data_IF_684040713809
#
_entry.id   IF_684040713809
#
_cell.length_a   1.000
_cell.length_b   1.000
_cell.length_c   1.000
_cell.angle_alpha   90.00
_cell.angle_beta   90.00
_cell.angle_gamma   90.00
#
_symmetry.space_group_name_H-M   'P 1'
#
loop_
_entity.id
_entity.type
_entity.pdbx_description
1 polymer ?
#
# COMPACT_ATOMS: atom_id res chain seq x y z
N UNK A 1 -13.12 3.43 1.19
CA UNK A 1 -12.55 3.13 0.75
C UNK A 1 -11.59 3.96 0.93
N UNK A 2 -10.87 4.28 2.07
CA UNK A 2 -9.43 4.84 2.28
C UNK A 2 -8.05 4.87 1.29
N UNK A 3 -7.66 3.34 1.39
CA UNK A 3 -6.48 3.08 1.29
C UNK A 3 -6.44 3.37 -0.60
N UNK A 4 -7.25 3.12 -1.33
CA UNK A 4 -7.40 3.05 -3.00
C UNK A 4 -7.53 4.72 -3.31
N UNK A 5 -8.31 5.43 -2.77
CA UNK A 5 -8.21 6.80 -3.00
C UNK A 5 -6.77 7.65 -2.33
N UNK A 6 -6.36 7.07 -1.11
CA UNK A 6 -4.95 7.48 -0.86
C UNK A 6 -3.28 6.47 -1.62
N UNK A 7 -4.03 6.16 -3.02
CA UNK A 7 -2.96 5.34 -3.47
C UNK A 7 -1.78 5.90 -4.02
N UNK A 8 -0.53 5.42 -3.79
CA UNK A 8 1.14 6.07 -4.28
C UNK A 8 1.17 7.03 -2.97
N UNK A 9 0.53 7.32 -1.90
CA UNK A 9 0.70 8.24 -1.36
C UNK A 9 0.94 7.48 0.24
N UNK A 10 2.32 8.10 0.80
CA UNK A 10 2.84 7.50 2.23
C UNK A 10 1.62 7.55 2.64
N UNK A 11 1.35 6.56 3.85
CA UNK A 11 0.65 7.09 4.93
C UNK A 11 1.05 5.65 5.91
N UNK A 12 1.14 6.16 7.47
CA UNK A 12 1.11 5.36 8.41
C UNK A 12 -0.22 4.39 9.00
N UNK A 13 -0.12 3.17 9.68
CA UNK A 13 -1.12 2.34 10.40
C UNK A 13 -1.71 3.15 11.42
N UNK A 14 -1.11 4.22 12.06
CA UNK A 14 -1.39 5.14 13.34
C UNK A 14 -2.64 6.04 12.37
N UNK A 15 -2.22 6.70 11.40
CA UNK A 15 -3.17 8.15 10.78
C UNK A 15 -4.06 6.91 10.37
N UNK A 16 -3.72 5.57 9.79
CA UNK A 16 -5.05 4.96 8.96
C UNK A 16 -6.43 4.57 10.38
N UNK A 17 -5.66 4.26 11.64
CA UNK A 17 -6.48 3.81 12.54
C UNK A 17 -7.59 5.06 12.92
N UNK A 18 -6.49 6.27 13.03
CA UNK A 18 -7.27 7.23 13.15
C UNK A 18 -8.10 7.84 12.45
N UNK A 19 -7.97 8.08 11.57
CA UNK A 19 -8.84 8.38 10.06
C UNK A 19 -9.91 6.75 10.02
N UNK A 20 -9.77 6.28 10.47
CA UNK A 20 -11.14 4.80 10.02
C UNK A 20 -11.70 5.25 11.77
N UNK A 21 -11.60 5.70 12.73
CA UNK A 21 -12.00 5.47 13.97
C UNK A 21 -11.56 4.18 14.48
N UNK A 22 -10.67 3.15 14.35
CA UNK A 22 -10.22 2.19 14.79
C UNK A 22 -9.34 2.55 16.43
N UNK A 23 -9.48 1.77 17.17
CA UNK A 23 -9.56 1.64 18.45
C UNK A 23 -7.98 1.21 18.61
N UNK A 24 -7.51 0.18 17.88
CA UNK A 24 -6.45 -0.41 17.85
C UNK A 24 -5.35 -0.60 16.58
N UNK A 25 -4.09 -0.10 16.72
CA UNK A 25 -3.41 -0.15 15.27
C UNK A 25 -2.95 -1.72 15.08
N UNK A 26 -3.47 -2.32 15.99
CA UNK A 26 -2.65 -4.00 16.04
C UNK A 26 -4.06 -4.81 14.94
N UNK A 27 -5.48 -3.82 15.12
CA UNK A 27 -6.66 -3.97 14.47
C UNK A 27 -6.50 -3.66 13.12
N UNK A 28 -5.86 -2.66 13.13
CA UNK A 28 -5.81 -1.84 11.40
C UNK A 28 -5.18 -2.72 11.16
N UNK A 29 -3.75 -2.91 11.43
CA UNK A 29 -2.52 -3.97 10.55
C UNK A 29 -3.14 -5.42 9.93
N UNK A 30 -4.11 -6.01 11.35
CA UNK A 30 -4.81 -7.02 10.96
C UNK A 30 -5.42 -6.65 9.26
N UNK A 31 -6.64 -5.79 9.34
CA UNK A 31 -7.14 -5.40 8.26
C UNK A 31 -6.88 -5.20 7.10
N UNK A 32 -5.46 -4.62 7.15
CA UNK A 32 -4.19 -4.40 5.53
C UNK A 32 -4.20 -5.76 5.56
N UNK A 33 -3.48 -6.66 6.29
CA UNK A 33 -3.15 -7.65 5.90
C UNK A 33 -3.97 -8.84 5.25
N UNK A 34 -5.62 -8.76 5.39
CA UNK A 34 -6.16 -8.93 4.76
C UNK A 34 -6.79 -8.54 3.24
N UNK A 35 -6.60 -7.31 3.05
CA UNK A 35 -6.23 -6.80 1.81
C UNK A 35 -4.81 -6.78 1.00
N UNK A 36 -4.31 -7.35 1.59
CA UNK A 36 -2.72 -8.06 1.00
C UNK A 36 -2.88 -9.44 0.43
N UNK A 37 -3.47 -10.13 1.19
CA UNK A 37 -3.94 -11.64 1.06
C UNK A 37 -4.18 -11.97 -0.20
N UNK A 38 -5.66 -11.42 -0.68
CA UNK A 38 -5.79 -12.04 -2.28
C UNK A 38 -5.44 -11.04 -3.03
N UNK A 39 -3.93 -10.44 -3.08
CA UNK A 39 -3.06 -9.19 -3.87
C UNK A 39 -3.86 -8.03 -4.13
N UNK A 40 -5.01 -7.58 -3.60
CA UNK A 40 -5.67 -6.40 -4.27
C UNK A 40 -5.03 -5.25 -3.87
N UNK A 41 -4.44 -5.24 -3.05
CA UNK A 41 -3.02 -3.82 -2.17
C UNK A 41 -1.78 -4.39 -2.14
N UNK A 42 -1.00 -3.78 -2.59
CA UNK A 42 0.54 -4.03 -2.32
C UNK A 42 0.91 -2.75 -0.82
N UNK A 43 2.01 -2.95 -0.06
CA UNK A 43 2.58 -2.33 0.70
C UNK A 43 3.62 -2.32 0.87
N UNK A 44 4.69 -1.10 0.22
CA UNK A 44 5.91 -0.37 0.02
C UNK A 44 6.36 0.11 1.11
N UNK A 45 7.37 -0.63 2.13
CA UNK A 45 7.68 0.61 3.21
C UNK A 45 8.93 1.38 1.96
N UNK A 46 9.13 2.53 2.93
CA UNK A 46 10.44 3.37 2.62
C UNK A 46 11.54 2.65 3.22
N UNK A 47 12.46 2.63 2.04
CA UNK A 47 13.86 1.86 1.89
C UNK A 47 14.86 2.39 3.18
N UNK A 48 15.25 1.80 4.00
CA UNK A 48 16.28 1.88 5.20
C UNK A 48 17.45 1.20 5.01
N UNK A 49 18.66 1.02 5.29
CA UNK A 49 19.82 0.29 5.72
C UNK A 49 19.35 -0.30 7.84
N UNK A 50 18.14 -0.07 8.32
CA UNK A 50 18.11 -0.66 9.63
C UNK A 50 16.50 -1.03 9.22
N UNK A 51 16.28 -2.39 9.03
CA UNK A 51 15.00 -3.19 9.06
C UNK A 51 13.96 -2.36 10.28
N UNK A 52 14.59 -2.53 11.91
CA UNK A 52 13.62 -1.87 12.87
C UNK A 52 13.03 -0.18 12.33
N UNK A 53 13.35 0.17 11.26
CA UNK A 53 13.25 1.13 11.16
C UNK A 53 12.17 1.34 9.96
N UNK A 54 12.60 0.42 8.95
CA UNK A 54 11.55 0.22 7.62
C UNK A 54 10.36 -0.17 8.46
N UNK A 55 10.10 -1.10 9.37
CA UNK A 55 8.84 -1.79 9.87
C UNK A 55 7.93 -0.45 10.40
N UNK A 56 8.56 0.70 10.80
CA UNK A 56 8.29 1.77 11.46
C UNK A 56 7.65 2.95 10.66
N UNK A 57 8.37 2.88 9.46
CA UNK A 57 8.28 3.97 8.83
C UNK A 57 6.84 4.12 8.05
N UNK A 58 6.58 5.45 7.41
CA UNK A 58 5.74 5.07 6.27
C UNK A 58 5.70 4.05 5.14
N UNK A 59 4.38 3.57 5.02
CA UNK A 59 4.26 3.18 3.51
C UNK A 59 3.66 3.18 2.48
N UNK A 60 3.73 3.34 1.12
CA UNK A 60 2.88 3.46 0.39
C UNK A 60 1.80 2.49 0.01
N UNK A 61 0.88 2.75 -0.36
CA UNK A 61 0.07 2.06 -0.53
C UNK A 61 -0.02 1.74 -2.30
N UNK A 62 -0.04 0.80 -3.05
CA UNK A 62 0.04 0.23 -4.56
C UNK A 62 -1.72 -0.47 -4.57
N UNK A 63 -2.33 -0.46 -5.65
CA UNK A 63 -3.57 -1.40 -6.02
C UNK A 63 -3.36 -2.04 -7.37
N UNK A 64 -3.81 -3.21 -7.42
CA UNK A 64 -3.38 -4.51 -8.25
C UNK A 64 -3.53 -4.10 -9.58
N UNK A 65 -4.89 -2.96 -10.03
CA UNK A 65 -5.17 -2.48 -11.05
C UNK A 65 -5.92 -1.23 -11.18
N UNK A 66 -5.72 -0.25 -12.18
CA UNK A 66 -5.88 0.91 -12.08
C UNK A 66 -7.23 1.30 -12.31
N UNK A 67 -7.87 -0.06 -12.72
CA UNK A 67 -9.55 0.09 -12.88
C UNK A 67 -10.32 0.30 -11.49
N UNK A 68 -9.86 0.03 -10.58
CA UNK A 68 -10.40 0.12 -9.02
C UNK A 68 -9.65 1.82 -8.67
N UNK A 69 -9.37 2.45 -9.32
CA UNK A 69 -8.70 4.27 -9.15
C UNK A 69 -10.07 4.57 -9.95
N UNK A 70 -10.18 3.97 -11.34
CA UNK A 70 -10.95 4.89 -11.78
C UNK A 70 -12.08 4.72 -11.70
N UNK A 71 -12.66 3.40 -11.34
CA UNK A 71 -13.67 3.11 -10.82
C UNK A 71 -14.14 4.14 -9.84
N UNK A 72 -13.35 4.76 -8.98
CA UNK A 72 -13.84 5.56 -8.13
C UNK A 72 -13.57 6.79 -7.85
N UNK A 73 -12.77 7.29 -8.97
CA UNK A 73 -11.87 8.76 -9.10
C UNK A 73 -12.87 9.35 -10.21
N UNK A 74 -13.76 10.54 -9.88
CA UNK A 74 -14.15 11.60 -10.33
C UNK A 74 -13.00 12.37 -11.55
N UNK A 75 -11.90 12.44 -11.21
CA UNK A 75 -10.70 13.43 -11.50
C UNK A 75 -9.53 12.88 -12.17
N UNK A 76 -9.55 12.53 -13.24
CA UNK A 76 -8.47 11.96 -13.70
C UNK A 76 -7.47 12.32 -13.73
N UNK A 77 -7.33 14.02 -14.04
CA UNK A 77 -5.79 15.09 -14.29
C UNK A 77 -5.23 15.15 -13.22
N UNK A 78 -5.55 15.05 -12.29
CA UNK A 78 -4.63 15.03 -10.97
C UNK A 78 -4.01 13.92 -10.46
N UNK A 79 -4.54 12.82 -10.91
CA UNK A 79 -4.19 11.74 -10.69
C UNK A 79 -3.29 10.63 -11.77
N UNK A 80 -2.91 11.39 -12.70
CA UNK A 80 -1.82 10.64 -13.91
C UNK A 80 -0.67 9.92 -13.85
N UNK A 81 0.21 11.08 -12.66
CA UNK A 81 1.30 10.46 -12.18
C UNK A 81 1.55 9.57 -11.74
N UNK A 82 0.40 9.45 -10.21
CA UNK A 82 -0.22 8.20 -9.67
C UNK A 82 -0.17 6.74 -9.85
N UNK A 83 -0.96 7.37 -11.13
CA UNK A 83 -1.39 5.98 -12.07
C UNK A 83 -0.36 5.46 -12.95
N UNK A 84 0.37 6.33 -13.31
CA UNK A 84 1.99 5.95 -13.69
C UNK A 84 2.46 5.10 -13.04
N UNK A 85 2.88 5.46 -11.91
CA UNK A 85 3.35 5.44 -10.91
C UNK A 85 3.19 3.52 -9.80
N UNK A 86 2.05 3.37 -10.01
CA UNK A 86 1.14 2.35 -10.01
C UNK A 86 1.35 1.21 -10.48
N UNK A 87 1.10 1.61 -12.37
CA UNK A 87 1.56 0.95 -13.05
C UNK A 87 2.72 0.11 -13.70
N UNK A 88 3.80 1.49 -13.05
CA UNK A 88 5.25 0.48 -13.21
C UNK A 88 5.01 -0.27 -11.76
N UNK A 89 5.06 0.09 -10.70
CA UNK A 89 5.36 -0.77 -9.53
C UNK A 89 4.74 -1.69 -9.48
N UNK A 90 3.21 -2.25 -10.33
CA UNK A 90 2.31 -3.56 -10.30
C UNK A 90 3.64 -4.42 -11.40
N UNK A 91 3.81 -3.59 -12.55
CA UNK A 91 4.50 -4.49 -13.66
C UNK A 91 6.00 -4.95 -13.14
N UNK A 92 7.01 -4.10 -12.24
CA UNK A 92 7.79 -4.56 -11.61
C UNK A 92 7.31 -5.86 -10.17
N UNK A 93 6.49 -5.84 -10.08
CA UNK A 93 5.64 -6.98 -9.23
C UNK A 93 5.56 -7.99 -9.69
N UNK A 94 4.64 -7.96 -11.49
CA UNK A 94 4.78 -9.05 -12.21
C UNK A 94 5.73 -9.82 -12.61
N UNK A 95 7.05 -9.03 -12.91
CA UNK A 95 8.45 -9.56 -13.09
C UNK A 95 9.31 -10.15 -12.01
N UNK A 96 8.51 -9.88 -10.91
CA UNK A 96 9.14 -11.14 -9.89
C UNK A 96 9.67 -10.03 -9.28
N UNK A 97 9.71 -8.91 -9.07
CA UNK A 97 10.06 -8.10 -8.18
C UNK A 97 9.62 -8.20 -6.63
N UNK A 98 10.22 -7.99 -5.50
CA UNK A 98 9.40 -8.18 -4.02
C UNK A 98 9.66 -6.79 -3.57
N UNK A 99 8.39 -6.16 -3.63
CA UNK A 99 8.29 -4.96 -2.33
C UNK A 99 8.85 -5.27 -0.73
N UNK A 100 8.80 -6.24 -0.31
CA UNK A 100 10.05 -6.70 0.62
C UNK A 100 11.29 -7.42 0.71
N UNK A 101 12.26 -6.76 1.17
CA UNK A 101 14.04 -7.71 1.09
C UNK A 101 13.84 -8.52 1.80
N UNK A 102 12.89 -9.24 2.49
CA UNK A 102 12.51 -9.84 3.93
C UNK A 102 11.80 -11.09 3.04
N UNK A 103 12.33 -12.03 2.69
CA UNK A 103 11.85 -13.35 3.03
C UNK A 103 12.06 -13.99 4.74
N UNK A 104 11.26 -13.18 5.39
CA UNK A 104 11.74 -13.65 6.83
C UNK A 104 10.72 -14.50 7.43
N UNK A 105 10.61 -15.79 7.03
CA UNK A 105 9.88 -16.97 7.47
C UNK A 105 8.50 -16.87 7.02
N UNK A 106 8.28 -18.64 6.89
CA UNK A 106 7.33 -19.22 5.86
C UNK A 106 6.08 -19.05 6.78
N UNK A 107 4.73 -19.47 5.90
CA UNK A 107 4.06 -20.44 5.60
C UNK A 107 3.47 -20.70 4.70
#
# INVERSE_FOLDING_TARGET
>A
MYLVSNFCNPFSANELAETLGFSSVATTKKFMGYLSEPYLLYYLPRYNNKLKVMKKAPQKVYVVDNGFVEAKAFSVSENLGRLLENQVFIELIRRGYHAETSRSQGF
#
